data_IF_191182900132
#
_entry.id   IF_191182900132
#
_cell.length_a   1.000
_cell.length_b   1.000
_cell.length_c   1.000
_cell.angle_alpha   90.00
_cell.angle_beta   90.00
_cell.angle_gamma   90.00
#
_symmetry.space_group_name_H-M   'P 1'
#
loop_
_entity.id
_entity.type
_entity.pdbx_description
1 polymer ?
#
# COMPACT_ATOMS: atom_id res chain seq x y z
N UNK A 1 9.35 -18.82 3.23
CA UNK A 1 8.73 -17.72 2.85
C UNK A 1 8.57 -18.03 1.45
N UNK A 2 7.36 -17.61 0.88
CA UNK A 2 7.13 -18.28 -0.16
C UNK A 2 7.95 -17.00 -1.29
N UNK A 3 8.05 -17.43 -2.76
CA UNK A 3 8.76 -17.09 -3.24
C UNK A 3 8.74 -15.61 -3.89
N UNK A 4 7.51 -15.40 -3.70
CA UNK A 4 6.28 -13.94 -4.45
C UNK A 4 7.18 -12.67 -3.21
N UNK A 5 7.00 -13.59 -2.03
CA UNK A 5 7.59 -12.72 -0.50
C UNK A 5 8.83 -12.49 -0.57
N UNK A 6 9.65 -13.86 -0.81
CA UNK A 6 10.80 -13.48 -0.49
C UNK A 6 11.78 -12.09 -1.51
N UNK A 7 11.10 -12.87 -2.97
CA UNK A 7 11.43 -11.72 -3.54
C UNK A 7 11.14 -9.89 -3.25
N UNK A 8 9.68 -10.18 -2.52
CA UNK A 8 9.38 -8.54 -2.01
C UNK A 8 10.77 -7.68 -1.30
N UNK A 9 10.87 -9.11 -0.18
CA UNK A 9 11.95 -8.14 0.65
C UNK A 9 13.47 -8.28 0.49
N UNK A 10 13.41 -9.26 -0.43
CA UNK A 10 14.69 -9.33 -1.57
C UNK A 10 14.74 -7.56 -2.38
N UNK A 11 13.64 -6.97 -2.58
CA UNK A 11 14.00 -5.72 -3.30
C UNK A 11 14.22 -4.72 -2.27
N UNK A 12 13.76 -4.53 -0.92
CA UNK A 12 13.69 -3.78 0.30
C UNK A 12 15.49 -3.97 -0.16
N UNK A 13 15.97 -5.43 0.59
CA UNK A 13 17.66 -5.22 0.66
C UNK A 13 18.40 -4.84 -0.11
N UNK A 14 18.14 -4.59 -1.13
CA UNK A 14 18.91 -3.91 -2.38
C UNK A 14 19.57 -2.15 -1.54
N UNK A 15 18.97 -1.83 -0.88
CA UNK A 15 19.34 -0.27 -0.16
C UNK A 15 20.16 -0.64 1.15
N UNK A 16 21.07 0.30 1.23
CA UNK A 16 21.87 1.07 2.09
C UNK A 16 20.45 1.41 3.25
N UNK A 17 21.25 1.11 4.26
CA UNK A 17 20.72 2.14 5.32
C UNK A 17 20.98 3.25 5.90
N UNK A 18 20.01 4.18 5.51
CA UNK A 18 20.20 5.81 5.28
C UNK A 18 20.50 6.76 6.52
N UNK A 19 20.19 6.18 7.59
CA UNK A 19 20.48 7.04 9.01
C UNK A 19 20.89 5.69 9.92
N UNK A 20 21.91 5.25 10.76
CA UNK A 20 22.37 3.79 11.50
C UNK A 20 22.51 4.66 13.27
N UNK A 21 21.83 4.51 14.30
CA UNK A 21 21.92 5.20 15.59
C UNK A 21 23.52 4.15 16.14
N UNK A 22 24.50 5.39 16.32
CA UNK A 22 25.35 4.53 17.18
C UNK A 22 24.59 3.51 18.63
N UNK A 23 23.62 4.15 19.05
CA UNK A 23 23.49 3.07 20.23
C UNK A 23 22.71 2.23 19.61
N UNK A 24 22.14 1.88 18.39
CA UNK A 24 21.57 1.17 18.02
C UNK A 24 22.23 -0.42 17.41
N UNK A 25 23.89 0.27 16.83
CA UNK A 25 24.76 -1.39 16.73
C UNK A 25 25.14 -1.77 17.12
N UNK A 26 24.26 -2.54 18.18
CA UNK A 26 24.18 -3.79 18.74
C UNK A 26 24.40 -5.01 18.06
N UNK A 27 25.05 -6.77 18.64
CA UNK A 27 24.44 -7.73 17.80
C UNK A 27 22.66 -8.08 17.98
N UNK A 28 22.87 -8.79 16.78
CA UNK A 28 21.33 -8.98 16.39
C UNK A 28 20.68 -9.15 17.72
N UNK A 29 19.69 -8.59 17.85
CA UNK A 29 19.06 -9.19 18.95
C UNK A 29 17.25 -9.36 18.37
N UNK A 30 16.77 -10.71 18.81
CA UNK A 30 15.75 -10.86 17.99
C UNK A 30 14.66 -10.69 19.02
N UNK A 31 14.68 -9.83 19.94
CA UNK A 31 13.44 -9.10 20.54
C UNK A 31 13.04 -8.27 19.64
N UNK A 32 14.04 -7.59 18.58
CA UNK A 32 13.53 -6.27 18.04
C UNK A 32 14.09 -6.26 16.44
N UNK A 33 12.63 -5.69 16.17
CA UNK A 33 12.89 -5.31 14.46
C UNK A 33 13.73 -4.09 13.88
N UNK A 34 14.42 -3.22 15.17
CA UNK A 34 15.28 -2.10 14.65
C UNK A 34 15.97 -1.83 12.75
N UNK A 35 16.74 -3.02 12.80
CA UNK A 35 17.68 -3.22 11.74
C UNK A 35 16.89 -3.43 10.62
N UNK A 36 15.63 -4.17 10.41
CA UNK A 36 15.06 -4.41 9.60
C UNK A 36 13.99 -3.37 9.30
N UNK A 37 13.61 -2.62 10.49
CA UNK A 37 12.66 -1.18 10.06
C UNK A 37 13.57 0.01 9.37
N UNK A 38 15.12 -0.08 9.68
CA UNK A 38 15.69 0.92 9.27
C UNK A 38 15.96 0.91 8.03
N UNK A 39 15.96 -0.43 6.99
CA UNK A 39 15.56 -0.75 5.50
C UNK A 39 13.99 -0.02 5.08
N UNK A 40 13.08 -0.89 5.82
CA UNK A 40 11.49 -0.77 5.74
C UNK A 40 11.11 0.28 5.86
N UNK A 41 11.77 1.53 6.41
CA UNK A 41 11.22 3.09 6.81
C UNK A 41 11.54 4.16 5.79
N UNK A 42 12.46 3.36 5.45
CA UNK A 42 13.27 4.45 4.28
C UNK A 42 13.33 4.13 2.60
N UNK A 43 12.33 2.65 2.53
CA UNK A 43 11.85 2.52 0.96
C UNK A 43 10.58 2.82 0.87
N UNK A 44 9.85 4.05 0.12
CA UNK A 44 8.56 5.08 0.32
C UNK A 44 7.83 4.49 -1.20
N UNK A 45 7.36 2.85 -0.80
CA UNK A 45 7.06 2.76 -2.31
C UNK A 45 5.10 3.67 -1.86
N UNK A 46 4.35 3.21 -3.11
CA UNK A 46 2.44 3.94 -2.67
C UNK A 46 1.89 3.02 -1.58
N UNK A 47 2.77 1.97 -1.75
CA UNK A 47 2.08 0.63 -0.66
C UNK A 47 2.76 0.22 0.29
N UNK A 48 2.99 0.32 1.80
CA UNK A 48 3.65 -0.30 2.52
C UNK A 48 3.20 -1.23 3.68
N UNK A 49 3.78 -3.09 3.03
CA UNK A 49 3.75 -4.30 3.48
C UNK A 49 4.54 -3.93 4.80
N UNK A 50 3.65 -3.62 6.14
CA UNK A 50 3.99 -4.00 7.51
C UNK A 50 3.79 -5.66 8.51
N UNK A 51 5.19 -5.92 8.82
CA UNK A 51 4.80 -7.25 9.44
C UNK A 51 4.40 -6.92 10.82
N UNK A 52 3.71 -7.55 11.66
CA UNK A 52 3.13 -7.89 12.65
C UNK A 52 4.82 -7.61 13.51
N UNK A 53 4.57 -6.75 14.90
CA UNK A 53 5.36 -6.08 15.71
C UNK A 53 6.17 -7.43 16.81
N UNK A 54 7.31 -7.54 16.89
CA UNK A 54 7.59 -9.03 17.50
C UNK A 54 7.28 -8.78 19.05
N UNK A 55 7.29 -7.62 19.39
CA UNK A 55 6.52 -7.30 21.10
C UNK A 55 4.84 -7.39 21.25
N UNK A 56 3.61 -7.05 20.06
CA UNK A 56 2.84 -7.19 20.62
C UNK A 56 1.91 -8.14 19.34
N UNK A 57 1.15 -9.05 20.21
CA UNK A 57 0.64 -10.29 19.72
C UNK A 57 -0.98 -10.15 19.38
N UNK A 58 -1.24 -8.77 19.36
CA UNK A 58 -2.67 -8.22 19.06
C UNK A 58 -2.33 -7.69 17.73
N UNK A 59 -1.64 -7.01 17.13
CA UNK A 59 -1.56 -6.38 15.74
C UNK A 59 -0.61 -7.35 14.86
N UNK A 60 -1.14 -7.75 13.83
CA UNK A 60 -0.83 -8.57 12.75
C UNK A 60 -0.43 -8.08 11.22
N UNK A 61 -0.53 -8.57 10.45
CA UNK A 61 0.04 -7.79 9.41
C UNK A 61 -0.92 -6.49 8.91
N UNK A 62 -0.29 -5.59 8.25
CA UNK A 62 -0.92 -4.64 8.08
C UNK A 62 -0.36 -4.05 6.79
N UNK A 63 -1.29 -3.56 5.46
CA UNK A 63 -0.94 -2.21 4.33
C UNK A 63 -1.33 -0.83 4.95
N UNK A 64 0.25 0.10 4.75
CA UNK A 64 -0.77 1.28 4.71
C UNK A 64 -0.76 1.71 3.27
N UNK A 65 -1.59 2.86 3.17
CA UNK A 65 -1.79 3.64 1.74
C UNK A 65 -1.53 4.73 1.84
N UNK A 66 -0.34 5.25 0.66
CA UNK A 66 0.53 6.47 0.26
C UNK A 66 0.16 7.35 -0.17
N UNK A 67 -0.62 6.89 -1.46
CA UNK A 67 -0.76 8.06 -2.32
C UNK A 67 -1.64 9.10 -2.43
N UNK A 68 -2.48 9.09 -1.08
CA UNK A 68 -3.49 10.39 -0.87
C UNK A 68 -2.94 12.03 -0.71
N UNK A 69 -3.36 12.68 -1.21
CA UNK A 69 -2.98 14.53 -1.05
C UNK A 69 -4.02 14.59 0.01
N UNK A 70 -3.23 15.40 0.75
CA UNK A 70 -3.56 16.37 1.92
C UNK A 70 -4.66 17.46 1.23
N UNK A 71 -6.23 17.05 1.89
CA UNK A 71 -6.95 18.19 1.75
C UNK A 71 -6.87 19.34 2.46
N UNK A 72 -7.99 20.52 2.01
CA UNK A 72 -7.83 21.46 2.84
C UNK A 72 -8.50 21.92 3.91
N UNK A 73 -9.50 21.04 4.08
CA UNK A 73 -10.28 21.00 5.02
C UNK A 73 -10.51 19.69 5.79
N UNK A 74 -10.47 19.18 7.12
CA UNK A 74 -10.55 18.19 7.90
C UNK A 74 -11.98 17.17 7.69
N UNK A 75 -12.84 17.84 6.90
CA UNK A 75 -13.96 16.75 6.17
C UNK A 75 -13.40 16.15 5.13
N UNK A 76 -12.77 16.72 4.31
CA UNK A 76 -12.39 16.38 2.61
C UNK A 76 -11.20 14.68 3.15
N UNK A 77 -10.70 15.41 4.20
CA UNK A 77 -10.06 14.72 4.68
C UNK A 77 -10.37 13.25 5.13
N UNK A 78 -11.60 13.32 6.36
CA UNK A 78 -12.28 12.56 6.80
C UNK A 78 -12.98 11.48 5.88
N UNK A 79 -13.75 12.33 4.52
CA UNK A 79 -14.22 11.38 3.99
C UNK A 79 -13.47 10.76 2.95
N UNK A 80 -12.02 10.96 2.29
CA UNK A 80 -11.24 10.09 1.99
C UNK A 80 -10.71 8.78 2.95
N UNK A 81 -10.74 9.25 4.08
CA UNK A 81 -10.29 8.01 4.97
C UNK A 81 -11.64 7.38 5.48
N UNK A 82 -12.56 7.73 5.07
CA UNK A 82 -13.55 6.56 5.71
C UNK A 82 -14.12 5.98 3.74
N UNK A 83 -13.78 6.24 3.12
CA UNK A 83 -13.49 6.27 1.36
C UNK A 83 -12.85 4.75 1.31
N UNK A 84 -11.79 5.24 1.67
CA UNK A 84 -10.82 4.35 1.80
C UNK A 84 -10.79 2.81 3.27
N UNK A 85 -11.37 3.24 4.03
CA UNK A 85 -12.01 2.09 4.68
C UNK A 85 -13.06 1.40 4.37
N UNK A 86 -14.09 1.76 3.53
CA UNK A 86 -15.25 1.36 2.80
C UNK A 86 -14.89 -0.03 1.52
N UNK A 87 -13.61 0.91 1.06
CA UNK A 87 -13.27 0.51 -0.03
C UNK A 87 -11.92 -1.40 0.25
N UNK A 88 -11.76 -0.86 1.32
CA UNK A 88 -10.92 -2.03 1.41
C UNK A 88 -11.72 -3.11 2.17
N UNK A 89 -12.86 -3.05 2.75
CA UNK A 89 -13.49 -3.79 3.51
C UNK A 89 -14.30 -4.69 2.19
N UNK A 90 -14.98 -3.48 1.26
CA UNK A 90 -15.96 -4.18 -0.38
C UNK A 90 -14.82 -5.35 -0.80
N UNK A 91 -13.37 -4.99 -1.22
CA UNK A 91 -11.96 -5.65 -1.39
C UNK A 91 -12.31 -7.26 -1.17
N UNK A 92 -12.18 -7.35 0.12
CA UNK A 92 -12.45 -8.37 1.19
C UNK A 92 -13.20 -8.99 1.26
N UNK A 93 -15.03 -8.36 1.30
CA UNK A 93 -16.19 -8.93 1.60
C UNK A 93 -16.33 -9.85 0.48
N UNK A 94 -16.16 -9.00 -0.27
CA UNK A 94 -16.70 -9.59 -1.93
C UNK A 94 -15.40 -10.42 -2.45
N UNK A 95 -13.97 -10.49 -2.19
CA UNK A 95 -13.18 -11.17 -2.90
C UNK A 95 -12.76 -10.97 -4.06
N UNK A 96 -12.54 -9.58 -4.27
CA UNK A 96 -12.83 -9.04 -5.80
C UNK A 96 -10.68 -8.98 -6.23
N UNK A 97 -10.89 -9.61 -7.04
CA UNK A 97 -9.60 -9.26 -7.86
C UNK A 97 -9.47 -8.91 -8.86
N UNK A 98 -8.84 -7.14 -8.41
CA UNK A 98 -8.83 -5.75 -9.09
C UNK A 98 -7.39 -5.69 -9.75
N UNK A 99 -6.34 -7.36 -10.01
CA UNK A 99 -5.11 -7.25 -10.32
C UNK A 99 -5.03 -6.85 -11.77
N UNK A 100 -4.17 -5.93 -11.95
CA UNK A 100 -3.46 -5.56 -13.69
C UNK A 100 -1.92 -5.67 -13.36
N UNK A 101 -1.60 -5.57 -14.66
CA UNK A 101 0.02 -5.35 -14.66
C UNK A 101 0.64 -4.52 -14.15
N UNK A 102 1.38 -4.54 -13.19
CA UNK A 102 2.29 -3.78 -13.23
C UNK A 102 2.86 -2.84 -13.26
N UNK A 103 3.13 -2.39 -15.40
CA UNK A 103 3.87 -1.82 -15.74
C UNK A 103 2.38 -0.82 -16.17
N UNK A 104 1.15 -1.27 -15.75
CA UNK A 104 -0.06 -0.71 -16.06
C UNK A 104 0.08 0.45 -15.16
N UNK A 105 0.05 -0.39 -13.88
CA UNK A 105 0.25 0.55 -12.10
C UNK A 105 0.97 1.88 -12.31
N UNK A 106 1.87 1.56 -12.93
CA UNK A 106 3.11 2.47 -13.11
C UNK A 106 2.87 3.70 -14.16
N UNK A 107 2.05 2.97 -15.12
CA UNK A 107 1.59 4.28 -16.22
C UNK A 107 0.37 4.69 -15.74
N UNK A 108 -0.54 4.51 -15.32
CA UNK A 108 -1.51 4.85 -13.91
C UNK A 108 -1.25 6.23 -13.23
N UNK A 109 0.32 6.27 -13.03
CA UNK A 109 0.51 6.46 -11.69
C UNK A 109 1.58 8.14 -12.37
N UNK A 110 2.05 7.85 -13.72
CA UNK A 110 2.47 8.85 -14.33
C UNK A 110 1.57 9.77 -15.17
N UNK A 111 0.03 9.01 -15.49
CA UNK A 111 -0.86 9.90 -15.49
C UNK A 111 -1.84 10.53 -14.32
N UNK A 112 -1.97 10.16 -13.97
CA UNK A 112 -2.14 10.66 -12.29
C UNK A 112 -1.31 12.62 -12.48
N UNK A 113 -0.27 12.45 -12.66
CA UNK A 113 0.32 13.70 -12.48
C UNK A 113 0.07 14.99 -13.96
N UNK A 114 -0.80 14.43 -14.69
CA UNK A 114 -1.36 15.67 -15.59
C UNK A 114 -1.97 16.37 -15.02
N UNK A 115 -2.05 17.36 -15.67
CA UNK A 115 -2.89 18.70 -15.61
C UNK A 115 -4.43 18.13 -16.17
N UNK A 116 -5.22 18.19 -15.05
CA UNK A 116 -6.71 17.82 -15.19
C UNK A 116 -6.67 16.33 -15.87
N UNK A 117 -5.90 15.55 -15.63
CA UNK A 117 -5.37 13.91 -15.58
C UNK A 117 -7.33 13.67 -14.91
N UNK A 118 -8.01 13.99 -13.76
CA UNK A 118 -9.31 13.42 -13.45
C UNK A 118 -10.17 13.52 -13.96
N UNK A 119 -10.94 14.61 -15.57
CA UNK A 119 -11.74 15.18 -16.03
C UNK A 119 -11.29 13.96 -17.25
N UNK A 120 -9.94 14.51 -17.85
CA UNK A 120 -9.72 14.51 -19.19
C UNK A 120 -8.41 12.91 -20.01
N UNK A 121 -8.10 12.14 -18.33
CA UNK A 121 -6.80 11.49 -18.72
C UNK A 121 -7.92 10.18 -18.49
N UNK A 122 -7.72 8.97 -19.13
CA UNK A 122 -7.95 7.26 -19.29
C UNK A 122 -7.01 6.33 -18.10
N UNK A 123 -7.61 5.57 -17.16
CA UNK A 123 -6.61 4.98 -16.51
C UNK A 123 -6.72 3.60 -16.32
N UNK A 124 -6.06 2.54 -16.58
CA UNK A 124 -5.95 1.50 -16.24
C UNK A 124 -6.67 0.82 -15.47
N UNK A 125 -7.91 0.14 -15.68
CA UNK A 125 -8.64 -0.42 -14.22
C UNK A 125 -8.92 -1.88 -14.88
N UNK A 126 -9.04 -2.75 -14.13
CA UNK A 126 -9.32 -4.08 -13.91
C UNK A 126 -10.86 -4.57 -14.93
N UNK A 127 -11.36 -4.37 -16.27
CA UNK A 127 -12.85 -4.70 -16.68
C UNK A 127 -12.90 -6.18 -16.89
N UNK A 128 -14.17 -6.79 -16.17
CA UNK A 128 -14.61 -8.09 -16.67
C UNK A 128 -13.29 -9.11 -16.11
N UNK A 129 -14.08 -9.86 -15.62
CA UNK A 129 -13.93 -11.24 -14.73
C UNK A 129 -14.76 -11.52 -13.71
N UNK A 130 -15.68 -12.47 -13.73
CA UNK A 130 -16.94 -12.88 -12.87
C UNK A 130 -15.92 -13.07 -11.19
N UNK A 131 -16.38 -12.22 -10.13
CA UNK A 131 -15.92 -13.17 -8.91
C UNK A 131 -17.19 -12.49 -8.21
N UNK A 132 -18.40 -12.57 -7.71
CA UNK A 132 -19.29 -12.40 -6.97
C UNK A 132 -20.39 -11.14 -7.60
N UNK A 133 -21.38 -11.52 -7.79
CA UNK A 133 -22.18 -10.71 -8.24
C UNK A 133 -22.32 -9.42 -7.32
N UNK A 134 -22.17 -8.19 -7.44
CA UNK A 134 -22.54 -6.77 -7.52
C UNK A 134 -22.97 -6.29 -8.77
N UNK A 135 -24.59 -6.01 -8.62
CA UNK A 135 -25.23 -4.65 -8.88
C UNK A 135 -24.95 -3.85 -8.42
N UNK A 136 -23.92 -3.16 -8.35
CA UNK A 136 -23.95 -1.52 -8.55
C UNK A 136 -25.24 -0.65 -9.62
N UNK A 137 -26.08 -0.74 -8.85
CA UNK A 137 -27.49 -0.34 -10.04
C UNK A 137 -26.92 1.99 -9.18
N UNK A 138 -26.13 2.55 -10.17
CA UNK A 138 -25.93 3.50 -9.98
C UNK A 138 -27.34 4.33 -10.23
N UNK A 139 -28.45 4.72 -9.67
CA UNK A 139 -29.31 5.32 -9.92
C UNK A 139 -28.51 6.79 -9.68
N UNK A 140 -29.00 6.70 -10.99
CA UNK A 140 -28.77 8.81 -11.46
C UNK A 140 -29.94 8.89 -11.04
#
# INVERSE_FOLDING_TARGET
MSETLSRHFGHLLIHDPLVVLKELLHPIDDTTSYHFENINTHVWNSLRLKPPPLNDTLMGWRVEFRPMDLQISDFENAALVVFLALITRVIITYDLDLTILISQVNENMNIAHHRDSLRREKFYFRYGTYTSQIFITLLY
#
